data_IF_719555541754
#
_entry.id   IF_719555541754
#
_cell.length_a   1.000
_cell.length_b   1.000
_cell.length_c   1.000
_cell.angle_alpha   90.00
_cell.angle_beta   90.00
_cell.angle_gamma   90.00
#
_symmetry.space_group_name_H-M   'P 1'
#
loop_
_entity.id
_entity.type
_entity.pdbx_description
1 polymer ?
#
# COMPACT_ATOMS: atom_id res chain seq x y z
N UNK A 1 -56.75 30.94 0.86
CA UNK A 1 -57.66 29.49 1.30
C UNK A 1 -56.52 28.47 1.97
N UNK A 2 -56.27 28.62 2.75
CA UNK A 2 -56.94 27.84 4.34
C UNK A 2 -55.88 26.23 3.74
N UNK A 3 -55.62 26.06 5.12
CA UNK A 3 -55.18 25.76 6.73
C UNK A 3 -54.49 24.24 6.48
N UNK A 4 -53.14 24.16 6.65
CA UNK A 4 -53.18 23.62 8.30
C UNK A 4 -53.81 22.05 8.73
N UNK A 5 -52.65 21.68 9.47
CA UNK A 5 -52.48 21.01 10.89
C UNK A 5 -51.61 19.96 10.78
N UNK A 6 -50.17 20.37 11.68
CA UNK A 6 -49.76 20.35 13.02
C UNK A 6 -50.36 18.46 13.58
N UNK A 7 -49.34 17.76 14.12
CA UNK A 7 -49.06 17.47 15.43
C UNK A 7 -48.13 16.82 15.74
N UNK A 8 -47.90 17.22 16.76
CA UNK A 8 -46.44 16.91 17.72
C UNK A 8 -47.11 15.28 18.64
N UNK A 9 -46.15 15.06 18.54
CA UNK A 9 -45.73 13.91 20.07
C UNK A 9 -44.29 13.65 20.35
N UNK A 10 -43.57 14.23 21.16
CA UNK A 10 -42.79 13.61 22.54
C UNK A 10 -43.60 13.88 22.91
N UNK A 11 -42.86 12.52 24.33
CA UNK A 11 -41.49 11.93 24.58
C UNK A 11 -42.02 11.27 25.51
N UNK A 12 -41.17 10.15 25.72
CA UNK A 12 -40.91 9.41 27.25
C UNK A 12 -39.79 8.13 27.17
N UNK A 13 -38.59 8.06 27.50
CA UNK A 13 -37.63 8.21 28.42
C UNK A 13 -37.48 7.02 29.06
N UNK A 14 -36.38 6.56 29.54
CA UNK A 14 -36.28 5.06 29.84
C UNK A 14 -34.68 4.71 30.00
N UNK A 15 -33.94 5.04 31.14
CA UNK A 15 -32.57 5.21 31.32
C UNK A 15 -32.09 3.70 32.02
N UNK A 16 -30.89 3.52 32.43
CA UNK A 16 -30.09 2.61 32.28
C UNK A 16 -30.39 0.93 33.16
N UNK A 17 -29.81 0.38 32.86
CA UNK A 17 -29.31 -0.70 33.63
C UNK A 17 -28.27 -0.96 33.78
N UNK A 18 -27.50 -0.75 34.92
CA UNK A 18 -26.49 -0.94 35.73
C UNK A 18 -26.70 -2.50 36.33
N UNK A 19 -25.57 -3.24 35.82
CA UNK A 19 -25.59 -4.96 36.69
C UNK A 19 -24.48 -4.86 36.96
N UNK A 20 -24.42 -4.81 38.48
CA UNK A 20 -23.05 -4.75 39.19
C UNK A 20 -22.58 -6.66 39.51
N UNK A 21 -21.15 -6.59 39.89
CA UNK A 21 -20.34 -7.71 40.20
C UNK A 21 -20.62 -8.04 41.70
N UNK A 22 -20.60 -8.80 41.56
CA UNK A 22 -20.02 -9.66 43.22
C UNK A 22 -18.68 -9.94 43.41
N UNK A 23 -17.78 -9.27 44.37
CA UNK A 23 -16.73 -9.82 44.35
C UNK A 23 -16.92 -10.86 45.82
N UNK A 24 -16.04 -11.81 45.69
CA UNK A 24 -15.99 -12.98 46.81
C UNK A 24 -14.12 -13.32 46.81
N UNK A 25 -13.57 -12.90 48.07
CA UNK A 25 -12.64 -13.00 48.39
C UNK A 25 -12.60 -14.55 49.00
N UNK A 26 -11.28 -14.35 50.57
CA UNK A 26 -11.02 -15.34 51.06
C UNK A 26 -10.69 -16.61 50.51
N UNK A 27 -9.29 -17.26 51.00
CA UNK A 27 -8.08 -17.22 52.05
C UNK A 27 -7.35 -18.23 51.67
N UNK A 28 -6.21 -17.67 52.77
CA UNK A 28 -5.82 -18.73 53.58
C UNK A 28 -4.27 -19.73 52.89
N UNK A 29 -3.28 -18.86 53.04
CA UNK A 29 -2.00 -19.73 53.38
C UNK A 29 -1.80 -21.37 53.14
N UNK A 30 -0.89 -21.88 52.79
CA UNK A 30 0.37 -23.06 53.21
C UNK A 30 1.62 -22.80 52.41
N UNK A 31 2.34 -22.72 54.10
CA UNK A 31 4.15 -22.88 53.58
C UNK A 31 3.84 -24.72 53.26
N UNK A 32 4.76 -25.17 52.93
CA UNK A 32 5.34 -26.17 52.80
C UNK A 32 7.00 -25.62 52.05
N UNK A 33 7.92 -25.88 53.13
CA UNK A 33 9.53 -25.99 52.71
C UNK A 33 9.76 -27.42 51.79
N UNK A 34 10.78 -27.40 50.73
CA UNK A 34 10.78 -28.10 49.96
C UNK A 34 12.68 -27.72 50.08
N UNK A 35 13.25 -28.68 50.76
CA UNK A 35 14.89 -28.86 50.37
C UNK A 35 15.53 -28.16 49.17
N UNK A 36 16.72 -26.99 48.85
CA UNK A 36 17.47 -27.59 48.25
C UNK A 36 18.25 -28.29 48.29
N UNK A 37 18.21 -29.05 46.56
CA UNK A 37 19.84 -29.94 46.02
C UNK A 37 20.13 -29.42 45.50
N UNK A 38 21.43 -29.17 45.55
CA UNK A 38 22.74 -28.38 44.07
C UNK A 38 22.33 -28.84 43.10
N UNK A 39 22.02 -28.04 42.05
CA UNK A 39 22.24 -28.00 40.81
C UNK A 39 24.34 -27.53 40.24
N UNK A 40 24.53 -29.18 39.84
CA UNK A 40 25.51 -28.69 38.96
C UNK A 40 25.55 -27.86 37.98
N UNK A 41 26.84 -26.92 37.92
CA UNK A 41 27.05 -26.06 36.79
C UNK A 41 27.11 -27.03 35.33
N UNK A 42 26.16 -26.76 34.75
CA UNK A 42 26.06 -27.26 33.34
C UNK A 42 26.59 -26.43 32.71
N UNK A 43 28.13 -26.55 31.86
CA UNK A 43 28.55 -25.64 31.06
C UNK A 43 28.08 -25.24 30.13
N UNK A 44 27.88 -24.05 30.21
CA UNK A 44 27.78 -22.75 28.71
C UNK A 44 28.12 -23.74 27.38
N UNK A 45 27.08 -23.88 26.89
CA UNK A 45 27.51 -24.57 25.01
C UNK A 45 27.58 -23.70 24.29
N UNK A 46 28.99 -23.14 23.89
CA UNK A 46 29.48 -21.45 23.48
C UNK A 46 28.31 -22.05 21.70
N UNK A 47 26.96 -21.68 21.64
CA UNK A 47 26.45 -21.38 20.58
C UNK A 47 27.21 -19.83 19.89
N UNK A 48 27.78 -20.63 18.80
CA UNK A 48 28.52 -19.72 17.79
C UNK A 48 27.34 -18.27 17.43
N UNK A 49 27.52 -17.06 17.94
CA UNK A 49 26.99 -16.15 17.94
C UNK A 49 27.15 -15.72 16.23
N UNK A 50 25.58 -16.18 15.27
CA UNK A 50 25.56 -16.06 14.77
C UNK A 50 25.61 -14.72 14.27
N UNK A 51 26.52 -13.81 14.13
CA UNK A 51 26.03 -12.47 13.72
C UNK A 51 25.56 -11.79 12.91
N UNK A 52 24.11 -11.57 13.01
CA UNK A 52 23.30 -11.08 12.43
C UNK A 52 24.12 -9.59 11.84
N UNK A 53 24.51 -9.74 10.94
CA UNK A 53 24.88 -8.04 9.79
C UNK A 53 23.77 -8.39 9.35
N UNK A 54 22.99 -7.14 9.69
CA UNK A 54 22.02 -6.26 9.09
C UNK A 54 22.64 -6.31 7.90
N UNK A 55 22.36 -7.50 7.09
CA UNK A 55 22.59 -6.94 5.25
C UNK A 55 21.37 -5.73 5.30
N UNK A 56 22.04 -4.77 4.75
CA UNK A 56 21.31 -3.54 4.73
C UNK A 56 20.35 -3.70 3.20
N UNK A 57 19.49 -3.72 3.75
CA UNK A 57 18.60 -4.77 2.52
C UNK A 57 18.48 -3.17 1.44
N UNK A 58 19.48 -4.40 0.34
CA UNK A 58 19.87 -3.17 -0.63
C UNK A 58 18.23 -2.41 -1.32
N UNK A 59 17.95 -1.27 -1.71
CA UNK A 59 17.13 -1.00 -2.27
C UNK A 59 16.74 -1.39 -3.98
N UNK A 60 16.52 -1.38 -4.89
CA UNK A 60 15.73 -1.89 -6.46
C UNK A 60 16.20 -0.70 -6.99
N UNK A 61 17.24 -0.74 -7.89
CA UNK A 61 18.14 -0.01 -8.63
C UNK A 61 17.42 -0.05 -9.88
N UNK A 62 16.70 1.68 -10.36
CA UNK A 62 16.45 2.13 -11.30
C UNK A 62 17.65 2.67 -12.05
N UNK A 63 18.17 1.24 -13.46
CA UNK A 63 18.89 1.65 -14.24
C UNK A 63 18.00 1.52 -15.83
N UNK A 64 19.44 2.37 -16.44
CA UNK A 64 18.84 2.57 -18.15
C UNK A 64 17.62 2.04 -19.06
N UNK A 65 17.60 0.71 -18.70
CA UNK A 65 16.76 -0.35 -19.18
C UNK A 65 15.74 -0.17 -18.54
N UNK A 66 15.21 0.28 -17.25
CA UNK A 66 14.22 0.30 -16.61
C UNK A 66 13.65 1.82 -16.49
N UNK A 67 14.20 2.40 -16.91
CA UNK A 67 13.76 3.85 -17.34
C UNK A 67 13.55 3.72 -19.07
N UNK A 68 13.99 3.22 -19.60
CA UNK A 68 13.56 3.71 -20.84
C UNK A 68 12.32 2.82 -21.08
N UNK A 69 12.24 1.88 -20.55
CA UNK A 69 10.59 1.02 -20.48
C UNK A 69 9.46 2.01 -20.12
N UNK A 70 10.15 2.62 -19.27
CA UNK A 70 9.17 3.53 -18.49
C UNK A 70 9.06 5.21 -19.57
N UNK A 71 9.74 4.98 -20.20
CA UNK A 71 10.03 6.31 -21.40
C UNK A 71 8.91 6.05 -22.02
N UNK A 72 9.09 4.77 -22.76
CA UNK A 72 8.54 4.37 -24.00
C UNK A 72 6.82 4.23 -23.64
N UNK A 73 6.92 3.68 -22.12
CA UNK A 73 5.34 3.51 -21.95
C UNK A 73 4.77 5.11 -22.43
N UNK A 74 5.34 5.93 -21.81
CA UNK A 74 5.15 7.61 -21.67
C UNK A 74 4.54 7.78 -23.09
N UNK A 75 5.57 7.31 -23.79
CA UNK A 75 5.21 8.17 -25.17
C UNK A 75 4.30 7.61 -25.93
N UNK A 76 3.49 6.25 -26.02
CA UNK A 76 2.86 5.59 -26.56
C UNK A 76 1.08 5.52 -25.44
N UNK A 77 1.32 6.43 -24.26
CA UNK A 77 0.05 6.88 -23.62
C UNK A 77 -0.37 8.24 -23.31
N UNK A 78 0.81 8.77 -24.05
CA UNK A 78 0.75 10.61 -23.63
C UNK A 78 -0.17 11.24 -22.72
N UNK A 79 -0.08 10.85 -21.30
CA UNK A 79 -0.44 11.25 -20.39
C UNK A 79 -0.01 12.89 -20.02
N UNK A 80 -1.49 13.61 -19.82
CA UNK A 80 -1.28 14.66 -19.27
C UNK A 80 -0.96 14.99 -18.05
N UNK A 81 -0.10 16.42 -17.98
CA UNK A 81 -0.11 16.88 -16.69
C UNK A 81 -1.10 17.72 -15.86
N UNK A 82 -1.58 18.03 -14.51
CA UNK A 82 -2.05 18.93 -13.63
C UNK A 82 -2.74 19.79 -14.61
N UNK A 83 -1.78 20.67 -15.48
CA UNK A 83 -1.69 22.02 -16.35
C UNK A 83 -2.35 21.70 -17.45
N UNK A 84 -2.18 20.60 -18.13
CA UNK A 84 -2.88 20.06 -19.48
C UNK A 84 -1.81 19.79 -20.05
N UNK A 85 -0.65 20.33 -19.72
CA UNK A 85 0.04 19.73 -21.14
C UNK A 85 0.58 18.43 -21.35
N UNK A 86 1.29 17.62 -21.94
CA UNK A 86 1.55 16.41 -22.43
C UNK A 86 2.89 15.48 -21.96
N UNK A 87 2.90 15.33 -20.79
CA UNK A 87 4.34 14.63 -20.02
C UNK A 87 5.08 14.27 -21.23
N UNK A 88 6.13 14.58 -22.02
CA UNK A 88 7.38 14.29 -22.30
C UNK A 88 8.74 13.79 -21.80
N UNK A 89 9.51 13.07 -22.51
CA UNK A 89 10.49 12.27 -21.62
C UNK A 89 11.60 13.04 -21.49
N UNK A 90 11.59 14.55 -21.45
CA UNK A 90 12.36 15.50 -21.35
C UNK A 90 11.79 16.12 -19.52
N UNK A 91 10.72 15.44 -19.07
CA UNK A 91 9.76 15.48 -17.80
C UNK A 91 10.92 15.45 -16.52
N UNK A 92 11.21 16.44 -15.98
CA UNK A 92 12.49 16.17 -15.09
C UNK A 92 12.06 15.08 -13.64
N UNK A 93 10.50 14.80 -13.59
CA UNK A 93 10.25 14.04 -12.67
C UNK A 93 10.04 12.37 -13.10
N UNK A 94 10.67 11.94 -15.00
CA UNK A 94 11.12 11.07 -15.34
C UNK A 94 12.95 10.51 -15.64
N UNK A 95 13.46 11.28 -14.67
CA UNK A 95 15.05 11.42 -14.75
C UNK A 95 15.05 10.01 -14.21
N UNK A 96 16.61 9.69 -14.40
CA UNK A 96 16.54 8.42 -13.58
C UNK A 96 16.81 8.27 -11.84
N UNK A 97 16.84 9.87 -11.42
CA UNK A 97 17.40 10.14 -9.93
C UNK A 97 16.20 10.51 -9.46
N UNK A 98 15.02 10.66 -10.07
CA UNK A 98 13.71 10.93 -9.69
C UNK A 98 12.81 9.83 -9.50
N UNK A 99 13.01 8.83 -10.90
CA UNK A 99 12.38 7.35 -10.94
C UNK A 99 12.86 6.56 -9.72
N UNK A 100 14.60 6.93 -9.72
CA UNK A 100 15.38 6.05 -8.27
C UNK A 100 14.17 6.43 -6.58
N UNK A 101 14.01 8.04 -6.56
CA UNK A 101 13.43 8.24 -5.79
C UNK A 101 12.01 7.60 -5.38
N UNK A 102 10.96 7.63 -6.12
CA UNK A 102 9.88 7.33 -6.14
C UNK A 102 10.17 5.81 -5.77
N UNK A 103 11.00 4.87 -6.34
CA UNK A 103 10.96 3.70 -6.35
C UNK A 103 11.35 3.47 -4.52
N UNK A 104 12.20 4.27 -4.10
CA UNK A 104 12.80 4.09 -2.59
C UNK A 104 11.73 4.45 -2.10
N UNK A 105 11.22 5.25 -1.92
CA UNK A 105 9.04 5.71 -1.39
C UNK A 105 8.62 4.74 -1.20
N UNK A 106 8.44 3.81 -2.86
CA UNK A 106 7.69 2.77 -2.72
C UNK A 106 8.03 1.39 -1.73
N UNK A 107 9.31 1.20 -1.81
CA UNK A 107 9.89 0.09 -1.27
C UNK A 107 10.06 0.46 0.81
N UNK A 108 10.17 1.71 0.59
CA UNK A 108 10.09 2.31 2.34
C UNK A 108 8.95 2.08 2.71
N UNK A 109 7.82 2.61 2.14
CA UNK A 109 7.02 3.12 3.01
C UNK A 109 5.93 2.16 2.40
N UNK A 110 5.23 2.17 1.63
CA UNK A 110 3.97 1.31 1.02
C UNK A 110 4.17 -0.28 0.77
N UNK A 111 5.41 -0.98 0.55
CA UNK A 111 5.94 -2.32 0.33
C UNK A 111 6.20 -2.49 1.78
N UNK A 112 6.55 -1.72 2.74
CA UNK A 112 6.62 -2.43 4.36
C UNK A 112 5.27 -2.34 5.20
N UNK A 113 4.75 -1.74 4.70
CA UNK A 113 2.84 -2.00 5.19
C UNK A 113 1.87 -2.97 4.37
N UNK A 114 2.32 -3.33 2.98
CA UNK A 114 1.93 -3.90 2.11
C UNK A 114 3.02 -4.85 1.33
N UNK A 115 3.46 -6.05 1.51
CA UNK A 115 4.91 -6.81 1.32
C UNK A 115 4.52 -7.02 -0.11
N UNK A 116 3.78 -7.04 -1.31
CA UNK A 116 3.63 -7.42 -2.54
C UNK A 116 4.91 -8.01 -2.77
N UNK A 117 6.03 -7.57 -2.76
CA UNK A 117 7.47 -7.41 -3.47
C UNK A 117 8.31 -8.23 -2.74
N UNK A 118 9.14 -8.57 -3.06
CA UNK A 118 10.40 -9.03 -1.91
C UNK A 118 11.30 -8.01 -2.64
N UNK A 119 11.78 -7.40 -1.92
CA UNK A 119 12.78 -6.11 -2.19
C UNK A 119 13.95 -6.56 -2.53
N UNK A 120 14.79 -7.70 -2.04
CA UNK A 120 15.92 -7.87 -2.59
C UNK A 120 16.53 -9.12 -3.89
N UNK A 121 15.05 -9.44 -4.17
CA UNK A 121 14.91 -10.26 -5.72
C UNK A 121 14.44 -9.46 -6.62
N UNK A 122 14.00 -8.33 -6.27
CA UNK A 122 13.04 -7.75 -6.98
C UNK A 122 13.93 -6.55 -8.03
N UNK A 123 13.69 -6.67 -9.58
CA UNK A 123 14.87 -6.19 -10.66
C UNK A 123 14.02 -5.13 -11.37
N UNK A 124 13.62 -4.14 -11.52
CA UNK A 124 12.92 -2.91 -12.28
C UNK A 124 13.07 -3.05 -13.89
N UNK A 125 14.34 -3.99 -13.97
CA UNK A 125 14.53 -4.03 -15.49
C UNK A 125 13.68 -5.28 -16.14
N UNK A 126 13.48 -6.51 -15.08
CA UNK A 126 13.04 -7.61 -15.59
C UNK A 126 11.77 -7.21 -15.39
N UNK A 127 10.89 -6.53 -14.80
CA UNK A 127 9.41 -6.55 -14.85
C UNK A 127 8.70 -5.78 -16.21
N UNK A 128 7.65 -5.86 -16.16
CA UNK A 128 6.98 -5.11 -17.04
C UNK A 128 6.53 -3.64 -16.76
N UNK A 129 6.93 -2.74 -18.01
CA UNK A 129 7.02 -1.45 -17.28
C UNK A 129 5.69 -1.19 -17.01
N UNK A 130 4.11 -1.52 -17.61
CA UNK A 130 3.24 -1.01 -16.92
C UNK A 130 3.23 -1.44 -15.18
N UNK A 131 3.39 -2.36 -14.93
CA UNK A 131 4.12 -2.92 -13.35
C UNK A 131 4.97 -1.95 -12.34
N UNK A 132 6.13 -1.81 -13.32
CA UNK A 132 6.95 -0.74 -13.02
C UNK A 132 6.74 0.74 -12.61
N UNK A 133 5.69 0.90 -13.51
CA UNK A 133 4.87 2.24 -13.89
C UNK A 133 4.12 2.47 -12.70
N UNK A 134 3.56 1.82 -12.21
CA UNK A 134 2.22 1.85 -10.98
C UNK A 134 3.04 1.64 -9.60
N UNK A 135 3.99 1.10 -9.45
CA UNK A 135 5.09 0.97 -8.65
C UNK A 135 5.99 2.52 -8.60
N UNK A 136 5.98 3.34 -9.50
CA UNK A 136 6.94 4.56 -9.48
C UNK A 136 5.91 5.72 -9.13
N UNK A 137 4.49 5.25 -10.03
CA UNK A 137 3.31 6.04 -9.59
C UNK A 137 2.61 6.30 -7.62
N UNK A 138 2.72 5.37 -7.29
CA UNK A 138 2.64 5.36 -5.67
C UNK A 138 3.48 5.31 -5.31
N UNK A 139 4.55 5.40 -5.48
CA UNK A 139 6.33 5.74 -4.80
C UNK A 139 5.90 7.42 -5.01
N UNK A 140 5.82 7.93 -5.81
CA UNK A 140 5.30 9.95 -6.40
C UNK A 140 4.87 10.07 -5.37
N UNK A 141 3.81 9.51 -4.71
CA UNK A 141 2.56 9.96 -3.88
C UNK A 141 2.90 10.13 -2.17
N UNK A 142 4.29 9.81 -2.12
CA UNK A 142 4.91 9.69 -0.65
C UNK A 142 5.73 11.12 -0.75
N UNK A 143 6.07 11.57 -1.79
CA UNK A 143 7.32 12.60 -1.95
C UNK A 143 6.53 13.82 -1.50
N UNK A 144 6.79 15.26 -2.67
CA UNK A 144 6.25 16.35 -2.93
C UNK A 144 5.13 16.22 -2.89
N UNK A 145 3.90 17.35 -2.73
CA UNK A 145 2.67 17.65 -3.39
C UNK A 145 2.84 17.79 -4.84
N UNK A 146 3.85 18.34 -5.21
CA UNK A 146 3.93 18.14 -6.97
C UNK A 146 4.21 17.22 -7.55
N UNK A 147 4.81 15.87 -7.01
CA UNK A 147 5.10 14.60 -7.58
C UNK A 147 4.14 14.00 -7.38
N UNK A 148 3.00 14.52 -5.93
CA UNK A 148 1.90 13.50 -5.65
C UNK A 148 1.10 14.04 -7.30
N UNK A 149 0.58 15.59 -7.49
CA UNK A 149 -0.25 15.63 -8.42
C UNK A 149 0.46 14.95 -9.72
N UNK A 150 1.60 15.21 -10.37
CA UNK A 150 2.33 14.27 -11.30
C UNK A 150 1.51 12.88 -10.79
N UNK A 151 1.81 11.93 -9.96
CA UNK A 151 1.32 10.93 -10.37
C UNK A 151 -0.31 10.67 -10.10
N UNK A 152 -1.09 11.53 -9.86
CA UNK A 152 -2.88 11.55 -10.24
C UNK A 152 -2.61 11.84 -11.49
N UNK A 153 -2.05 12.55 -12.42
CA UNK A 153 -2.45 12.68 -13.92
C UNK A 153 -1.73 11.50 -14.54
N UNK A 154 -1.00 10.72 -14.08
CA UNK A 154 -0.27 9.51 -14.63
C UNK A 154 -1.38 8.24 -14.50
N UNK A 155 -2.31 8.33 -13.15
CA UNK A 155 -3.27 7.39 -12.82
C UNK A 155 -4.43 7.90 -13.57
N UNK A 156 -4.79 8.89 -14.79
CA UNK A 156 -5.80 8.97 -15.31
C UNK A 156 -5.93 7.71 -16.64
N UNK A 157 -4.36 8.12 -16.78
CA UNK A 157 -4.35 6.76 -18.16
C UNK A 157 -4.07 5.19 -18.16
N UNK A 158 -3.87 4.51 -16.32
CA UNK A 158 -3.31 3.02 -16.28
C UNK A 158 -4.67 2.67 -16.57
N UNK A 159 -5.93 2.48 -15.98
CA UNK A 159 -7.11 1.87 -16.21
C UNK A 159 -7.25 1.37 -17.53
N UNK A 160 -6.71 2.52 -18.74
CA UNK A 160 -6.87 1.83 -19.89
C UNK A 160 -5.57 1.39 -20.68
N UNK A 161 -4.71 1.32 -19.85
CA UNK A 161 -3.31 0.58 -20.22
C UNK A 161 -3.70 -1.24 -19.94
N UNK A 162 -4.62 -1.12 -18.55
CA UNK A 162 -4.55 -2.62 -17.95
C UNK A 162 -5.72 -3.01 -18.91
N UNK A 163 -6.56 -2.72 -19.54
CA UNK A 163 -7.29 -3.45 -20.28
C UNK A 163 -6.97 -3.03 -21.79
N UNK A 164 -6.03 -2.53 -22.09
CA UNK A 164 -5.29 -2.86 -23.43
C UNK A 164 -4.55 -4.10 -23.65
N UNK A 165 -3.51 -4.06 -22.21
CA UNK A 165 -2.67 -5.03 -22.46
C UNK A 165 -2.95 -6.54 -22.95
N UNK A 166 -1.98 -6.65 -23.39
CA UNK A 166 -2.41 -8.48 -24.27
C UNK A 166 -2.71 -9.82 -23.15
N UNK A 167 -2.13 -9.21 -22.07
CA UNK A 167 -1.99 -10.59 -20.81
C UNK A 167 -3.55 -10.28 -20.14
N UNK A 168 -3.82 -8.82 -20.30
CA UNK A 168 -5.30 -8.98 -19.63
C UNK A 168 -6.51 -10.09 -19.59
N UNK A 169 -6.49 -10.89 -18.78
CA UNK A 169 -7.56 -12.04 -18.84
C UNK A 169 -7.93 -12.68 -18.08
N UNK A 170 -9.07 -12.72 -18.00
CA UNK A 170 -9.85 -14.09 -17.01
C UNK A 170 -8.73 -14.80 -15.87
N UNK A 171 -7.53 -15.52 -16.30
CA UNK A 171 -6.08 -16.10 -16.32
C UNK A 171 -5.12 -15.03 -16.05
N UNK A 172 -5.38 -14.27 -15.43
CA UNK A 172 -4.08 -13.21 -15.45
C UNK A 172 -2.78 -13.68 -14.61
N UNK A 173 -1.78 -13.03 -15.00
CA UNK A 173 -0.68 -13.69 -14.55
C UNK A 173 -0.33 -12.29 -13.17
N UNK A 174 0.62 -13.15 -11.96
CA UNK A 174 0.83 -12.45 -10.97
C UNK A 174 1.14 -11.02 -11.25
N UNK A 175 2.01 -10.69 -12.03
CA UNK A 175 2.03 -9.56 -11.86
C UNK A 175 1.30 -8.51 -11.79
N UNK A 176 -0.02 -8.61 -13.40
CA UNK A 176 -1.01 -8.55 -13.76
C UNK A 176 -1.98 -8.05 -12.78
N UNK A 177 -2.22 -8.79 -11.51
CA UNK A 177 -3.12 -8.55 -10.36
C UNK A 177 -2.18 -7.68 -9.60
N UNK A 178 -0.83 -7.71 -9.77
CA UNK A 178 0.01 -6.55 -8.41
C UNK A 178 -0.71 -5.08 -9.03
N UNK A 179 -0.30 -5.13 -10.68
CA UNK A 179 -0.59 -3.91 -11.25
C UNK A 179 -1.79 -3.26 -11.22
N UNK A 180 -2.92 -3.83 -11.39
CA UNK A 180 -4.25 -3.97 -10.92
C UNK A 180 -4.49 -3.26 -9.68
N UNK A 181 -4.00 -4.11 -8.52
CA UNK A 181 -4.10 -3.64 -7.03
C UNK A 181 -3.37 -2.11 -6.91
N UNK A 182 -2.35 -2.05 -7.52
CA UNK A 182 -1.44 -0.89 -7.45
C UNK A 182 -2.08 0.00 -7.53
N UNK A 183 -3.17 -0.01 -8.69
CA UNK A 183 -3.72 1.32 -9.73
C UNK A 183 -4.58 1.38 -9.12
N UNK A 184 -5.18 0.75 -8.34
CA UNK A 184 -7.06 0.47 -7.69
C UNK A 184 -6.53 1.40 -6.05
N UNK A 185 -5.44 0.76 -5.75
CA UNK A 185 -5.20 0.98 -3.72
C UNK A 185 -5.21 2.81 -4.40
N UNK A 186 -4.15 3.28 -5.23
CA UNK A 186 -4.00 4.52 -5.43
C UNK A 186 -4.90 5.10 -6.01
N UNK A 187 -5.94 4.72 -6.82
CA UNK A 187 -7.34 5.29 -7.25
C UNK A 187 -8.33 5.73 -6.07
N UNK A 188 -8.35 4.57 -4.64
CA UNK A 188 -8.78 4.63 -4.09
C UNK A 188 -8.72 5.52 -2.72
N UNK A 189 -7.39 5.69 -2.47
CA UNK A 189 -6.60 6.25 -1.32
C UNK A 189 -6.12 7.48 -1.55
N UNK A 190 -5.29 8.01 -2.59
CA UNK A 190 -4.43 8.79 -2.94
C UNK A 190 -4.78 9.91 -4.14
N UNK A 191 -6.02 9.35 -5.34
CA UNK A 191 -6.43 10.64 -6.20
C UNK A 191 -7.17 11.34 -5.73
N UNK A 192 -8.24 11.32 -4.77
CA UNK A 192 -9.32 12.25 -4.48
C UNK A 192 -10.44 11.77 -4.85
N UNK A 193 -11.36 12.37 -5.00
CA UNK A 193 -12.96 11.85 -4.75
C UNK A 193 -13.13 11.00 -6.03
N UNK A 194 -12.91 11.38 -7.11
CA UNK A 194 -13.32 11.16 -8.20
C UNK A 194 -12.73 9.69 -8.43
N UNK A 195 -11.63 9.69 -8.61
CA UNK A 195 -10.97 8.34 -8.44
C UNK A 195 -11.43 7.71 -7.51
N UNK A 196 -11.77 7.70 -6.98
CA UNK A 196 -11.94 6.72 -5.65
C UNK A 196 -13.88 5.82 -5.85
N UNK A 197 -14.61 7.02 -6.85
CA UNK A 197 -15.58 6.39 -6.94
C UNK A 197 -15.42 5.38 -8.58
N UNK A 198 -14.57 6.01 -9.09
CA UNK A 198 -13.89 5.15 -10.19
C UNK A 198 -13.53 4.02 -10.25
N UNK A 199 -12.74 3.92 -8.79
CA UNK A 199 -12.09 2.76 -8.28
C UNK A 199 -13.06 1.70 -7.97
N UNK A 200 -14.17 2.50 -6.82
CA UNK A 200 -15.65 1.33 -6.90
C UNK A 200 -16.36 0.97 -7.70
N UNK A 201 -16.34 1.51 -8.95
CA UNK A 201 -17.14 0.83 -10.15
C UNK A 201 -16.38 -0.06 -10.69
N UNK A 202 -15.32 -0.25 -10.57
CA UNK A 202 -13.51 -0.90 -11.20
C UNK A 202 -13.94 -2.05 -10.81
N UNK A 203 -13.90 -2.01 -9.27
CA UNK A 203 -14.12 -2.79 -8.33
C UNK A 203 -15.07 -4.04 -8.34
N UNK A 204 -16.42 -3.67 -8.74
CA UNK A 204 -17.56 -4.42 -9.34
C UNK A 204 -16.97 -4.80 -10.21
N UNK A 205 -16.33 -4.22 -11.61
CA UNK A 205 -16.14 -5.01 -12.55
C UNK A 205 -15.05 -6.19 -12.60
N UNK A 206 -14.35 -6.16 -11.46
CA UNK A 206 -13.43 -7.59 -11.17
C UNK A 206 -13.86 -8.44 -10.13
N UNK A 207 -15.05 -8.65 -9.71
CA UNK A 207 -15.12 -9.85 -8.58
C UNK A 207 -16.39 -10.52 -9.42
N UNK A 208 -16.96 -9.72 -9.94
CA UNK A 208 -17.57 -10.62 -11.55
C UNK A 208 -17.21 -11.81 -12.26
#
# INVERSE_FOLDING_TARGET
>A
MSQSNSHLRDPTDGSPLETSLPVRGHGAESRSDFAQTPQKSRSERDFPQIGTSKRLRRLPIINDAARNGILQLVDDIHPRAYDGSIVSRDNPSLSTATLQHFSDLFFRRFNTSYPLFHQSTFDPSAVDSLLLFAIIQLGASYSTKDDHMFAISLHETMRAQIFRHHEFSPRSCLWMLQTIFLVEFFGKSRAGQLQYEMSQLFHGLLIE
#
